data_IF_468694012885
#
_entry.id   IF_468694012885
#
_cell.length_a   1.000
_cell.length_b   1.000
_cell.length_c   1.000
_cell.angle_alpha   90.00
_cell.angle_beta   90.00
_cell.angle_gamma   90.00
#
_symmetry.space_group_name_H-M   'P 1'
#
loop_
_entity.id
_entity.type
_entity.pdbx_description
1 polymer ?
#
# COMPACT_ATOMS: atom_id res chain seq x y z
N UNK A 1 -44.51 12.20 26.62
CA UNK A 1 -43.17 12.37 25.64
C UNK A 1 -42.34 13.15 26.55
N UNK A 2 -41.07 12.94 26.17
CA UNK A 2 -40.77 12.11 24.75
C UNK A 2 -39.52 10.87 25.61
N UNK A 3 -39.46 10.14 24.97
CA UNK A 3 -38.27 8.89 24.98
C UNK A 3 -37.15 9.60 23.81
N UNK A 4 -36.35 10.17 23.89
CA UNK A 4 -34.97 9.94 22.89
C UNK A 4 -33.94 10.50 24.33
N UNK A 5 -32.70 9.92 23.41
CA UNK A 5 -31.29 10.26 24.02
C UNK A 5 -30.89 9.13 25.04
N UNK A 6 -30.92 7.53 24.27
CA UNK A 6 -29.69 6.84 24.53
C UNK A 6 -29.26 5.93 23.07
N UNK A 7 -28.66 6.70 22.26
CA UNK A 7 -28.23 5.81 21.17
C UNK A 7 -27.20 6.47 20.39
N UNK A 8 -26.05 6.72 21.48
CA UNK A 8 -24.86 7.72 20.84
C UNK A 8 -23.53 6.83 21.60
N UNK A 9 -23.50 6.31 22.29
CA UNK A 9 -22.17 5.77 23.29
C UNK A 9 -22.29 4.23 22.70
N UNK A 10 -22.53 3.40 21.56
CA UNK A 10 -22.42 1.79 21.39
C UNK A 10 -21.36 1.62 20.00
N UNK A 11 -21.04 2.98 19.30
CA UNK A 11 -20.46 2.73 18.25
C UNK A 11 -18.88 3.06 18.53
N UNK A 12 -18.64 3.89 19.06
CA UNK A 12 -17.34 3.97 20.35
C UNK A 12 -16.13 2.57 20.44
N UNK A 13 -17.13 1.35 20.96
CA UNK A 13 -16.60 0.46 21.72
C UNK A 13 -16.40 -0.65 20.34
N UNK A 14 -17.53 -0.49 19.25
CA UNK A 14 -17.06 -1.74 17.95
C UNK A 14 -15.30 -1.13 17.25
N UNK A 15 -15.07 0.28 17.27
CA UNK A 15 -13.94 0.06 16.36
C UNK A 15 -12.92 -0.27 17.22
N UNK A 16 -12.06 0.22 18.58
CA UNK A 16 -11.35 -0.61 19.06
C UNK A 16 -11.10 -2.41 19.43
N UNK A 17 -11.90 -2.53 19.18
CA UNK A 17 -12.05 -3.95 19.46
C UNK A 17 -12.46 -4.71 17.46
N UNK A 18 -12.47 -3.90 16.97
CA UNK A 18 -12.45 -4.29 15.55
C UNK A 18 -10.89 -4.50 14.76
N UNK A 19 -10.23 -3.40 15.30
CA UNK A 19 -8.83 -3.22 15.07
C UNK A 19 -8.05 -4.28 15.27
N UNK A 20 -8.11 -4.96 16.75
CA UNK A 20 -7.59 -6.43 17.56
C UNK A 20 -7.79 -7.54 17.04
N UNK A 21 -8.86 -7.55 16.62
CA UNK A 21 -9.20 -8.72 15.37
C UNK A 21 -8.50 -8.91 14.35
N UNK A 22 -8.39 -8.04 13.53
CA UNK A 22 -8.13 -8.10 12.16
C UNK A 22 -6.53 -8.10 12.10
N UNK A 23 -5.64 -7.58 13.16
CA UNK A 23 -4.18 -7.66 13.52
C UNK A 23 -4.03 -9.17 14.28
N UNK A 24 -4.74 -9.74 15.08
CA UNK A 24 -4.66 -11.16 15.23
C UNK A 24 -4.81 -12.12 14.36
N UNK A 25 -5.57 -11.84 13.72
CA UNK A 25 -6.02 -12.68 12.15
C UNK A 25 -4.70 -12.75 11.15
N UNK A 26 -4.53 -11.96 10.64
CA UNK A 26 -3.50 -11.56 10.06
C UNK A 26 -1.93 -11.85 10.40
N UNK A 27 -1.56 -11.87 12.02
CA UNK A 27 -0.78 -12.59 12.47
C UNK A 27 -0.85 -14.24 12.76
N UNK A 28 -1.90 -14.82 13.10
CA UNK A 28 -2.29 -16.19 13.01
C UNK A 28 -1.68 -16.48 11.12
N UNK A 29 -2.59 -16.09 9.88
CA UNK A 29 -2.13 -16.27 9.01
C UNK A 29 -0.86 -16.11 8.63
N UNK A 30 -0.09 -15.07 8.90
CA UNK A 30 1.15 -15.16 9.24
C UNK A 30 2.15 -16.74 9.90
N UNK A 31 1.38 -17.03 10.74
CA UNK A 31 2.17 -18.41 11.29
C UNK A 31 1.53 -18.97 10.81
N UNK A 32 0.17 -19.66 9.98
CA UNK A 32 -0.01 -20.43 9.40
C UNK A 32 0.94 -20.66 7.72
N UNK A 33 1.04 -19.53 7.35
CA UNK A 33 1.70 -19.43 5.80
C UNK A 33 3.44 -20.06 6.34
N UNK A 34 4.03 -19.32 7.18
CA UNK A 34 5.91 -20.46 7.84
C UNK A 34 5.23 -21.31 7.92
N UNK A 35 4.21 -21.90 8.25
CA UNK A 35 4.32 -23.89 8.45
C UNK A 35 3.77 -24.54 7.16
N UNK A 36 2.74 -23.76 6.56
CA UNK A 36 2.30 -24.14 5.32
C UNK A 36 1.83 -23.45 4.26
N UNK A 37 3.06 -23.64 3.37
CA UNK A 37 2.71 -22.65 1.70
C UNK A 37 1.94 -23.02 0.99
N UNK A 38 0.70 -23.70 1.04
CA UNK A 38 -0.73 -23.94 -0.18
C UNK A 38 -1.24 -22.80 -0.39
N UNK A 39 -1.58 -23.04 -1.38
CA UNK A 39 -2.36 -22.28 -2.29
C UNK A 39 -3.69 -21.17 -1.37
N UNK A 40 -3.83 -22.64 -0.18
CA UNK A 40 -4.80 -22.02 0.78
C UNK A 40 -4.19 -20.76 1.73
N UNK A 41 -3.59 -21.37 2.40
CA UNK A 41 -2.85 -20.41 3.45
C UNK A 41 -2.22 -18.83 3.08
N UNK A 42 -1.36 -19.07 2.14
CA UNK A 42 -1.13 -18.15 0.67
C UNK A 42 -2.30 -17.21 0.57
N UNK A 43 -3.42 -17.68 -0.08
CA UNK A 43 -4.59 -16.69 -0.70
C UNK A 43 -5.39 -16.29 1.33
N UNK A 44 -5.19 -17.18 1.69
CA UNK A 44 -5.79 -16.61 3.06
C UNK A 44 -5.10 -15.13 3.82
N UNK A 45 -3.72 -15.15 3.65
CA UNK A 45 -2.83 -14.40 4.30
C UNK A 45 -2.98 -13.34 3.44
N UNK A 46 -3.12 -13.24 2.26
CA UNK A 46 -3.23 -12.35 0.73
C UNK A 46 -4.20 -11.50 1.44
N UNK A 47 -5.74 -12.35 1.52
CA UNK A 47 -6.86 -11.90 1.83
C UNK A 47 -7.05 -10.90 3.11
N UNK A 48 -6.22 -11.40 4.03
CA UNK A 48 -6.37 -10.81 5.29
C UNK A 48 -5.26 -9.22 5.21
N UNK A 49 -4.52 -9.02 4.54
CA UNK A 49 -3.68 -8.04 4.43
C UNK A 49 -4.14 -7.18 3.84
N UNK A 50 -3.66 -5.87 4.18
CA UNK A 50 -4.81 -4.31 4.33
C UNK A 50 -4.89 -4.27 2.28
N UNK A 51 -5.94 -3.32 2.26
CA UNK A 51 -5.90 -3.48 0.42
C UNK A 51 -5.69 -1.73 0.33
N UNK A 52 -5.57 -0.60 1.76
CA UNK A 52 -5.63 0.66 1.28
C UNK A 52 -4.29 0.91 2.27
N UNK A 53 -3.88 2.28 1.70
CA UNK A 53 -2.79 2.91 2.81
C UNK A 53 -3.29 3.29 4.30
N UNK A 54 -4.66 3.33 4.46
CA UNK A 54 -5.43 3.75 5.81
C UNK A 54 -4.92 2.54 6.34
N UNK A 55 -5.57 1.11 5.92
CA UNK A 55 -6.07 -0.03 6.90
C UNK A 55 -4.17 -0.23 6.93
N UNK A 56 -3.29 -0.27 5.95
CA UNK A 56 -2.31 -0.53 6.08
C UNK A 56 -1.10 0.53 7.43
N UNK A 57 -1.45 1.58 7.58
CA UNK A 57 -0.75 2.65 8.63
C UNK A 57 -1.88 1.85 9.85
N UNK A 58 -2.94 1.74 9.90
CA UNK A 58 -4.01 1.44 11.06
C UNK A 58 -2.77 -0.32 11.47
N UNK A 59 -2.50 -0.98 10.83
CA UNK A 59 -1.79 -2.53 10.93
C UNK A 59 -0.47 -1.98 11.34
N UNK A 60 0.16 -1.27 10.86
CA UNK A 60 1.59 -1.26 10.87
C UNK A 60 2.55 -0.40 10.97
N UNK A 61 1.41 1.30 10.70
CA UNK A 61 1.97 2.34 11.12
C UNK A 61 2.48 2.94 12.38
N UNK A 62 2.88 4.22 12.81
CA UNK A 62 3.18 5.16 13.81
C UNK A 62 2.28 6.35 13.60
N UNK A 63 1.46 6.79 14.81
CA UNK A 63 0.46 7.71 14.82
C UNK A 63 0.54 8.66 15.95
N UNK A 64 0.77 9.61 16.32
CA UNK A 64 0.32 10.33 17.38
C UNK A 64 1.10 10.17 18.21
N UNK A 65 2.47 9.62 18.17
CA UNK A 65 3.68 8.78 19.12
C UNK A 65 3.04 7.42 19.67
N UNK A 66 2.36 6.42 18.85
CA UNK A 66 2.00 5.55 19.16
C UNK A 66 2.23 4.56 18.28
N UNK A 67 2.60 3.37 18.39
CA UNK A 67 2.77 1.89 17.73
C UNK A 67 1.34 1.78 17.08
N UNK A 68 1.41 1.10 16.04
CA UNK A 68 -0.04 0.23 15.53
C UNK A 68 0.28 -1.24 16.45
N UNK A 69 -0.90 -2.03 16.04
CA UNK A 69 -0.28 -3.48 16.86
C UNK A 69 0.49 -4.25 16.13
N UNK A 70 0.64 -4.11 14.69
CA UNK A 70 1.64 -5.13 14.23
C UNK A 70 3.14 -4.20 13.51
N UNK A 71 3.24 -3.25 14.32
CA UNK A 71 4.61 -1.93 14.09
C UNK A 71 5.82 -2.91 13.73
N UNK A 72 6.69 -2.49 13.24
CA UNK A 72 7.77 -2.81 12.09
C UNK A 72 7.76 -3.35 11.31
N UNK A 73 6.68 -4.61 11.00
CA UNK A 73 5.62 -4.67 9.79
C UNK A 73 6.75 -5.59 8.87
N UNK A 74 8.39 -5.68 9.03
CA UNK A 74 8.83 -6.23 7.84
C UNK A 74 8.77 -7.41 7.76
N UNK A 75 8.51 -8.91 8.68
CA UNK A 75 8.31 -10.01 8.30
C UNK A 75 6.39 -9.92 7.58
N UNK A 76 5.96 -9.38 7.69
CA UNK A 76 4.32 -9.42 7.22
C UNK A 76 4.46 -8.66 5.67
N UNK A 77 5.07 -7.75 5.02
CA UNK A 77 5.41 -7.19 4.10
C UNK A 77 6.35 -8.21 2.94
N UNK A 78 7.71 -8.94 3.90
CA UNK A 78 8.33 -9.92 2.61
C UNK A 78 7.37 -10.89 2.60
N UNK A 79 6.49 -11.42 3.49
CA UNK A 79 5.38 -12.60 3.10
C UNK A 79 4.69 -11.86 2.35
N UNK A 80 3.97 -10.62 1.74
CA UNK A 80 3.31 -10.59 1.08
C UNK A 80 3.81 -10.44 -0.51
N UNK A 81 5.20 -9.69 -0.49
CA UNK A 81 6.08 -9.91 -1.76
C UNK A 81 6.36 -11.23 -1.95
N UNK A 82 6.31 -12.57 -1.01
CA UNK A 82 6.94 -13.09 -1.13
C UNK A 82 5.69 -14.56 -1.89
N UNK A 83 4.23 -13.91 -1.87
CA UNK A 83 3.18 -14.81 -2.62
C UNK A 83 3.30 -15.22 -4.31
N UNK A 84 3.26 -16.61 -4.67
CA UNK A 84 3.84 -16.98 -5.71
C UNK A 84 1.97 -17.49 -6.41
N UNK A 85 1.45 -18.00 -5.39
CA UNK A 85 -0.07 -18.65 -6.10
C UNK A 85 -0.93 -18.11 -6.22
N UNK A 86 -0.79 -16.35 -6.24
CA UNK A 86 -1.70 -15.94 -6.69
C UNK A 86 -1.26 -14.98 -7.89
N UNK A 87 -2.37 -14.40 -8.66
CA UNK A 87 -2.05 -14.17 -9.86
C UNK A 87 -1.26 -12.73 -9.70
N UNK A 88 0.01 -12.47 -10.75
CA UNK A 88 0.04 -11.34 -11.16
C UNK A 88 -0.54 -10.16 -10.59
N UNK A 89 -1.50 -9.74 -11.70
CA UNK A 89 -2.33 -9.08 -11.82
C UNK A 89 -3.13 -8.73 -10.56
N UNK A 90 -3.49 -9.77 -9.64
CA UNK A 90 -4.31 -9.32 -8.95
C UNK A 90 -3.41 -9.22 -7.69
N UNK A 91 -2.21 -9.83 -7.34
CA UNK A 91 -1.38 -9.12 -6.62
C UNK A 91 -0.34 -7.34 -6.71
N UNK A 92 -0.46 -6.86 -8.34
CA UNK A 92 -0.08 -5.92 -8.22
C UNK A 92 -1.23 -5.05 -8.24
N UNK A 93 -2.66 -5.67 -8.40
CA UNK A 93 -3.84 -4.67 -7.97
C UNK A 93 -3.73 -3.87 -6.74
N UNK A 94 -3.61 -5.29 -5.63
CA UNK A 94 -3.47 -4.72 -4.31
C UNK A 94 -2.63 -4.18 -3.81
N UNK A 95 -1.33 -4.20 -4.33
CA UNK A 95 -0.20 -3.08 -4.26
C UNK A 95 -0.25 -1.70 -4.51
N UNK A 96 -0.96 -1.96 -5.57
CA UNK A 96 -1.15 -0.60 -6.10
C UNK A 96 -2.16 0.36 -5.06
N UNK A 97 -3.41 -0.35 -4.66
CA UNK A 97 -4.57 0.08 -3.92
C UNK A 97 -3.69 0.22 -2.51
N UNK A 98 -2.70 -0.41 -2.00
CA UNK A 98 -2.05 0.14 -0.81
C UNK A 98 -0.87 1.23 -1.12
N UNK A 99 -0.82 1.25 -2.15
CA UNK A 99 0.04 2.84 -2.20
C UNK A 99 -0.50 4.13 -2.68
N UNK A 100 -1.90 3.66 -2.90
CA UNK A 100 -2.95 5.20 -3.14
C UNK A 100 -3.25 5.92 -1.80
N UNK A 101 -2.69 6.78 -1.73
CA UNK A 101 -2.81 7.91 -0.78
C UNK A 101 -1.60 7.49 0.04
N UNK A 102 -0.75 6.96 -0.16
CA UNK A 102 0.90 6.73 0.26
C UNK A 102 1.41 7.80 0.57
N UNK A 103 2.14 7.85 1.35
CA UNK A 103 3.26 9.08 1.60
C UNK A 103 4.20 7.81 2.25
N UNK A 104 5.88 8.25 2.23
CA UNK A 104 6.56 8.05 2.71
C UNK A 104 7.02 8.14 4.04
N UNK A 105 7.32 6.65 5.03
CA UNK A 105 7.22 6.50 6.60
C UNK A 105 8.42 5.85 6.57
N UNK A 106 9.22 5.28 8.06
CA UNK A 106 9.92 4.53 8.29
C UNK A 106 8.81 2.87 8.58
N UNK A 107 10.27 1.85 8.65
CA UNK A 107 9.44 0.87 9.06
C UNK A 107 8.69 -0.30 7.70
N UNK A 108 7.55 -0.51 8.08
CA UNK A 108 6.70 -1.58 6.97
C UNK A 108 6.25 -0.38 5.67
N UNK A 109 6.40 1.16 6.01
CA UNK A 109 6.32 1.63 5.02
C UNK A 109 6.97 1.72 4.05
N UNK A 110 8.02 2.23 4.59
CA UNK A 110 9.65 2.11 3.14
C UNK A 110 9.82 0.18 3.11
N UNK A 111 9.42 -0.44 3.58
CA UNK A 111 9.71 -1.88 3.44
C UNK A 111 8.88 -1.94 2.14
N UNK A 112 7.55 -1.75 2.06
CA UNK A 112 6.48 -1.95 1.27
C UNK A 112 7.13 -1.24 -0.17
N UNK A 113 7.27 -0.02 0.06
CA UNK A 113 7.69 0.90 -1.34
C UNK A 113 8.98 0.88 -1.60
N UNK A 114 9.93 -0.07 -1.06
CA UNK A 114 11.12 -0.73 -1.45
C UNK A 114 11.20 -2.21 -2.46
N UNK A 115 10.13 -2.90 -1.71
CA UNK A 115 9.86 -4.02 -2.75
C UNK A 115 9.35 -3.82 -3.90
N UNK A 116 8.01 -3.23 -3.60
CA UNK A 116 7.15 -2.40 -4.66
C UNK A 116 7.87 -1.71 -6.35
N UNK A 117 8.66 -1.07 -5.37
CA UNK A 117 9.16 -0.14 -7.02
C UNK A 117 10.03 -1.13 -8.14
N UNK A 118 10.98 -1.81 -7.50
CA UNK A 118 11.49 -3.21 -8.82
C UNK A 118 10.45 -3.77 -9.38
N UNK A 119 9.57 -4.28 -8.76
CA UNK A 119 8.46 -4.90 -9.74
C UNK A 119 7.83 -4.26 -10.47
N UNK A 120 6.85 -2.80 -10.03
CA UNK A 120 6.04 -1.90 -11.06
C UNK A 120 7.60 -1.67 -12.08
N UNK A 121 9.08 -1.62 -11.91
CA UNK A 121 9.48 -1.36 -13.12
C UNK A 121 9.87 -2.05 -14.43
N UNK A 122 10.01 -3.60 -13.24
CA UNK A 122 10.38 -4.59 -14.52
C UNK A 122 9.35 -4.84 -15.38
N UNK A 123 7.61 -4.79 -14.75
CA UNK A 123 6.43 -5.24 -14.80
C UNK A 123 5.13 -3.87 -15.29
N UNK A 124 6.07 -2.89 -15.83
CA UNK A 124 5.69 -1.60 -16.07
C UNK A 124 4.32 -1.83 -17.45
N UNK A 125 4.45 -2.53 -17.83
CA UNK A 125 2.89 -2.61 -19.04
C UNK A 125 1.83 -3.55 -17.86
N UNK A 126 1.97 -4.25 -16.97
CA UNK A 126 0.94 -4.20 -16.09
C UNK A 126 0.59 -3.27 -15.52
N UNK A 127 1.24 -2.80 -14.57
CA UNK A 127 1.43 -1.51 -13.52
C UNK A 127 0.49 -0.87 -14.50
N UNK A 128 0.54 0.00 -15.67
CA UNK A 128 0.28 0.69 -16.31
C UNK A 128 -1.03 -0.19 -17.19
N UNK A 129 -1.55 -0.91 -17.32
CA UNK A 129 -3.03 -1.27 -17.27
C UNK A 129 -3.95 -1.52 -16.29
N UNK A 130 -3.15 -1.67 -14.87
CA UNK A 130 -3.91 -1.51 -13.68
C UNK A 130 -4.19 -0.08 -13.89
N UNK A 131 -3.44 0.83 -13.89
CA UNK A 131 -3.34 2.12 -13.09
C UNK A 131 -4.17 3.14 -13.92
N UNK A 132 -4.12 2.88 -15.31
CA UNK A 132 -4.88 3.60 -16.55
C UNK A 132 -6.70 3.26 -16.08
N UNK A 133 -6.82 2.34 -15.19
CA UNK A 133 -8.13 2.32 -14.78
C UNK A 133 -8.24 2.86 -13.64
N UNK A 134 -7.70 3.70 -13.06
CA UNK A 134 -7.97 4.28 -11.59
C UNK A 134 -8.30 6.00 -12.44
N UNK A 135 -8.48 6.73 -11.50
CA UNK A 135 -8.96 8.02 -11.72
C UNK A 135 -7.57 8.89 -11.60
N UNK A 136 -7.16 9.66 -12.64
CA UNK A 136 -6.22 10.87 -12.66
C UNK A 136 -5.65 11.43 -10.80
N UNK A 137 -6.70 11.39 -10.28
CA UNK A 137 -6.17 11.55 -8.29
C UNK A 137 -5.35 10.72 -8.14
N UNK A 138 -6.03 9.26 -8.19
CA UNK A 138 -5.03 8.11 -8.02
C UNK A 138 -4.17 7.37 -8.41
N UNK A 139 -3.57 7.71 -10.01
CA UNK A 139 -2.73 8.05 -10.46
C UNK A 139 -1.73 8.87 -10.08
N UNK A 140 -1.81 9.91 -9.69
CA UNK A 140 -0.85 10.84 -8.78
C UNK A 140 -0.69 10.38 -7.54
N UNK A 141 -1.17 10.33 -7.25
CA UNK A 141 -1.06 9.57 -5.72
C UNK A 141 -0.28 8.16 -5.71
N UNK A 142 -0.31 7.15 -6.24
CA UNK A 142 0.09 5.80 -6.51
C UNK A 142 1.62 6.42 -6.94
N UNK A 143 2.03 7.51 -7.74
CA UNK A 143 3.30 7.73 -8.28
C UNK A 143 3.50 8.71 -7.55
N UNK A 144 3.39 9.75 -6.55
CA UNK A 144 3.50 10.38 -5.49
C UNK A 144 4.40 9.31 -4.39
N UNK A 145 3.41 8.05 -4.16
CA UNK A 145 4.14 7.22 -2.95
C UNK A 145 5.19 6.86 -3.47
N UNK A 146 4.85 6.38 -4.96
CA UNK A 146 5.96 5.51 -5.41
C UNK A 146 7.49 5.94 -5.40
N UNK A 147 7.60 8.11 -5.69
CA UNK A 147 8.78 8.78 -5.84
C UNK A 147 9.40 9.31 -4.24
N UNK A 148 7.97 9.56 -3.66
CA UNK A 148 8.14 9.97 -1.97
C UNK A 148 9.22 9.05 -1.06
N UNK A 149 10.48 9.72 -0.75
CA UNK A 149 11.82 9.31 0.26
C UNK A 149 12.31 9.88 0.51
N UNK A 150 13.02 10.11 1.55
CA UNK A 150 13.66 10.87 2.57
C UNK A 150 15.03 11.48 1.54
N UNK A 151 15.42 10.75 0.75
CA UNK A 151 16.59 10.69 0.32
C UNK A 151 15.75 9.98 -0.99
N UNK A 152 15.60 11.03 -2.03
CA UNK A 152 15.14 10.58 -3.24
C UNK A 152 16.56 9.99 -4.38
N UNK A 153 16.53 8.37 -4.77
CA UNK A 153 16.93 7.68 -5.68
C UNK A 153 16.51 8.32 -6.75
N UNK A 154 15.49 8.94 -7.54
CA UNK A 154 14.72 8.77 -8.58
C UNK A 154 14.73 10.18 -9.15
N UNK A 155 16.48 11.01 -9.19
CA UNK A 155 16.17 12.16 -9.15
C UNK A 155 15.39 13.00 -10.55
N UNK A 156 15.50 11.79 -11.47
CA UNK A 156 14.53 12.01 -12.82
C UNK A 156 13.69 10.78 -12.97
N UNK A 157 13.10 10.74 -13.71
CA UNK A 157 11.81 9.61 -13.85
C UNK A 157 12.84 8.62 -14.83
N UNK A 158 12.81 7.07 -14.18
CA UNK A 158 13.14 5.84 -14.48
C UNK A 158 12.77 6.01 -16.22
N UNK A 159 13.69 5.51 -16.83
CA UNK A 159 13.76 5.33 -18.36
C UNK A 159 12.52 4.02 -18.90
N UNK A 160 11.98 2.98 -17.84
CA UNK A 160 11.14 2.31 -17.89
C UNK A 160 9.38 2.88 -17.59
N UNK A 161 9.83 4.18 -17.15
CA UNK A 161 8.14 5.21 -17.32
C UNK A 161 8.27 6.18 -18.42
N UNK A 162 9.88 6.77 -18.98
CA UNK A 162 9.67 7.78 -19.90
C UNK A 162 9.10 7.56 -21.06
N UNK A 163 9.01 6.28 -21.08
CA UNK A 163 8.13 5.62 -22.50
C UNK A 163 6.77 6.18 -22.61
N UNK A 164 6.45 6.49 -21.62
CA UNK A 164 5.03 7.02 -21.44
C UNK A 164 4.40 7.87 -21.85
N UNK A 165 6.00 9.05 -22.16
CA UNK A 165 5.66 10.15 -23.06
C UNK A 165 4.92 10.09 -24.07
N UNK A 166 5.39 9.15 -24.83
CA UNK A 166 4.94 8.90 -26.69
C UNK A 166 3.86 8.01 -26.74
N UNK A 167 3.82 7.25 -25.54
CA UNK A 167 2.61 6.44 -25.80
C UNK A 167 1.19 6.64 -24.97
N UNK A 168 1.23 7.74 -23.99
CA UNK A 168 -0.05 7.83 -23.13
C UNK A 168 0.43 9.34 -22.74
N UNK A 169 0.26 10.24 -23.07
CA UNK A 169 1.16 11.49 -22.77
C UNK A 169 0.16 11.98 -21.35
N UNK A 170 -1.07 11.97 -21.40
CA UNK A 170 -2.00 12.56 -19.85
C UNK A 170 -1.18 11.44 -18.89
N UNK A 171 -1.33 10.50 -19.30
CA UNK A 171 -0.57 9.15 -18.04
C UNK A 171 0.70 9.80 -17.71
N UNK A 172 1.74 10.16 -18.40
CA UNK A 172 2.88 10.76 -18.06
C UNK A 172 3.21 11.73 -17.63
N UNK A 173 2.17 12.57 -17.89
CA UNK A 173 1.83 14.13 -17.42
C UNK A 173 1.72 13.80 -15.57
N UNK A 174 1.06 13.06 -15.26
CA UNK A 174 0.21 12.53 -13.91
C UNK A 174 1.57 12.21 -13.20
N UNK A 175 2.19 10.89 -13.86
CA UNK A 175 3.73 10.89 -13.14
C UNK A 175 4.48 11.62 -13.09
N UNK A 176 4.91 12.43 -14.21
CA UNK A 176 5.38 13.79 -13.96
C UNK A 176 5.11 14.67 -12.90
N UNK A 177 4.00 14.98 -13.15
CA UNK A 177 3.65 15.87 -11.82
C UNK A 177 4.06 15.23 -10.45
N UNK A 178 3.19 13.90 -9.90
CA UNK A 178 3.62 13.20 -9.37
C UNK A 178 5.09 13.18 -8.68
N UNK A 179 5.85 13.00 -9.12
CA UNK A 179 7.74 12.86 -9.14
C UNK A 179 8.13 13.97 -8.56
N UNK A 180 7.70 15.02 -9.12
CA UNK A 180 8.38 16.32 -9.11
C UNK A 180 7.62 16.86 -7.59
N UNK A 181 6.01 16.30 -7.33
CA UNK A 181 5.75 17.57 -5.99
C UNK A 181 6.42 16.10 -5.04
N UNK A 182 6.99 14.96 -4.87
CA UNK A 182 7.49 14.05 -4.42
C UNK A 182 8.85 14.66 -4.27
N UNK A 183 10.00 15.03 -5.02
CA UNK A 183 10.99 15.68 -4.82
C UNK A 183 11.08 17.14 -4.34
N UNK A 184 10.13 17.69 -4.30
CA UNK A 184 10.02 19.12 -3.98
C UNK A 184 9.40 18.47 -2.22
N UNK A 185 8.97 17.75 -2.02
CA UNK A 185 8.20 17.14 -0.53
C UNK A 185 9.41 16.74 0.28
N UNK A 186 10.46 15.73 -0.35
CA UNK A 186 11.67 15.49 -0.07
C UNK A 186 12.82 16.40 0.19
N UNK A 187 12.34 17.76 0.06
CA UNK A 187 13.54 18.56 -0.04
C UNK A 187 14.49 18.75 -1.49
N UNK A 188 14.55 18.12 -2.29
CA UNK A 188 15.20 18.64 -3.44
C UNK A 188 14.36 18.98 -4.84
#
# INVERSE_FOLDING_TARGET
MKNTIVIIFLLLLCQVNGQSVESIELKNALMELKKDKSLKAQKKYFELFPDSFEDFLKMFGFENGKEAPLYDGFEYVEALFAIDSISESQQMKKWINISIDGYWDADAVNYFQHNLRPIVLKKTDLAYELLKKCTDEEIESFFYFFFNEIHPQYKNVPSELERFKDRDEKFYKLLSAAHKRALIDSGH
#
